data_IF_244676528546
#
_entry.id   IF_244676528546
#
_cell.length_a   1.000
_cell.length_b   1.000
_cell.length_c   1.000
_cell.angle_alpha   90.00
_cell.angle_beta   90.00
_cell.angle_gamma   90.00
#
_symmetry.space_group_name_H-M   'P 1'
#
loop_
_entity.id
_entity.type
_entity.pdbx_description
1 polymer ?
#
# COMPACT_ATOMS: atom_id res chain seq x y z
N UNK A 1 12.25 -19.93 -2.78
CA UNK A 1 11.32 -19.71 -3.74
C UNK A 1 10.01 -19.74 -4.24
N UNK A 2 9.65 -18.61 -4.57
CA UNK A 2 8.64 -18.09 -4.79
C UNK A 2 7.38 -18.51 -5.85
N UNK A 3 6.30 -19.37 -5.79
CA UNK A 3 5.76 -20.24 -6.85
C UNK A 3 4.89 -18.58 -7.89
N UNK A 4 4.72 -18.94 -8.97
CA UNK A 4 4.22 -17.57 -10.02
C UNK A 4 3.01 -17.52 -9.63
N UNK A 5 2.08 -18.02 -8.56
CA UNK A 5 0.59 -18.04 -8.01
C UNK A 5 1.04 -16.56 -6.68
N UNK A 6 1.74 -15.76 -6.68
CA UNK A 6 2.16 -15.14 -5.59
C UNK A 6 1.83 -14.06 -6.03
N UNK A 7 2.24 -13.87 -7.79
CA UNK A 7 2.01 -12.68 -8.04
C UNK A 7 2.49 -11.38 -7.78
N UNK A 8 3.73 -11.12 -8.12
CA UNK A 8 4.69 -9.75 -8.14
C UNK A 8 3.56 -8.33 -8.51
N UNK A 9 3.44 -7.71 -7.94
CA UNK A 9 2.85 -6.36 -8.92
C UNK A 9 3.41 -4.80 -8.51
N UNK A 10 4.27 -4.61 -7.32
CA UNK A 10 5.71 -3.87 -7.24
C UNK A 10 6.48 -4.18 -6.23
N UNK A 11 7.84 -3.38 -6.87
CA UNK A 11 9.29 -4.04 -6.27
C UNK A 11 9.54 -2.12 -5.83
N UNK A 12 10.14 -2.19 -4.80
CA UNK A 12 11.30 -0.75 -4.16
C UNK A 12 12.11 -1.44 -3.67
N UNK A 13 13.43 -1.05 -4.16
CA UNK A 13 14.69 -0.34 -3.35
C UNK A 13 15.30 0.33 -2.80
N UNK A 14 15.21 0.16 -1.30
CA UNK A 14 16.18 1.27 -0.99
C UNK A 14 17.17 0.26 0.63
N UNK A 15 18.00 1.04 1.41
CA UNK A 15 18.69 0.33 2.34
C UNK A 15 17.64 1.16 3.61
N UNK A 16 16.55 -0.04 4.17
CA UNK A 16 15.70 -0.23 4.78
C UNK A 16 16.24 -0.31 6.61
N UNK A 17 17.47 -0.97 6.82
CA UNK A 17 18.19 -1.05 8.13
C UNK A 17 19.38 -0.28 8.27
N UNK A 18 19.74 0.68 7.14
CA UNK A 18 20.96 1.60 7.05
C UNK A 18 22.49 0.82 7.03
N UNK A 19 22.51 -0.25 6.88
CA UNK A 19 23.92 -1.15 6.66
C UNK A 19 24.38 -0.99 5.62
N UNK A 20 23.85 0.34 4.48
CA UNK A 20 24.35 0.61 3.08
C UNK A 20 24.64 -0.17 1.84
N UNK A 21 23.58 -1.51 2.47
CA UNK A 21 23.16 -2.46 1.56
C UNK A 21 21.85 -2.14 0.80
N UNK A 22 21.62 -2.36 -0.58
CA UNK A 22 20.21 -2.09 -1.06
C UNK A 22 19.08 -3.45 -0.78
N UNK A 23 18.66 -3.22 -0.24
CA UNK A 23 17.16 -4.34 0.41
C UNK A 23 16.17 -4.11 -0.86
N UNK A 24 15.59 -5.12 -1.11
CA UNK A 24 14.34 -5.15 -1.84
C UNK A 24 13.13 -5.27 -1.02
N UNK A 25 12.12 -4.66 -1.20
CA UNK A 25 10.58 -4.50 -1.00
C UNK A 25 9.89 -4.74 -2.11
N UNK A 26 9.21 -5.85 -1.67
CA UNK A 26 8.24 -6.45 -2.70
C UNK A 26 6.43 -6.78 -2.48
N UNK A 27 5.71 -6.07 -3.16
CA UNK A 27 4.08 -6.25 -2.87
C UNK A 27 3.87 -7.29 -3.97
N UNK A 28 2.96 -8.06 -3.18
CA UNK A 28 1.85 -9.36 -3.92
C UNK A 28 0.44 -9.17 -3.59
N UNK A 29 -0.61 -9.58 -4.41
CA UNK A 29 -1.82 -9.25 -3.92
C UNK A 29 -2.43 -9.47 -4.77
N UNK A 30 -2.45 -10.25 -5.61
CA UNK A 30 -3.03 -10.45 -7.36
C UNK A 30 -4.13 -11.60 -6.40
N UNK A 31 -4.69 -10.67 -5.73
CA UNK A 31 -6.48 -11.59 -5.55
C UNK A 31 -7.39 -11.67 -6.57
N UNK A 32 -7.07 -12.14 -7.45
CA UNK A 32 -8.10 -12.55 -9.13
C UNK A 32 -7.68 -14.00 -9.23
N UNK A 33 -8.83 -14.66 -8.57
CA UNK A 33 -8.70 -15.66 -9.62
C UNK A 33 -8.89 -15.66 -10.77
N UNK A 34 -7.76 -16.33 -11.80
CA UNK A 34 -7.78 -16.13 -13.43
C UNK A 34 -8.45 -17.17 -13.76
N UNK A 35 -9.72 -18.16 -13.59
CA UNK A 35 -10.83 -18.78 -14.42
C UNK A 35 -12.08 -18.16 -14.64
N UNK A 36 -11.96 -16.68 -13.78
CA UNK A 36 -13.55 -16.20 -14.54
C UNK A 36 -12.84 -14.71 -14.94
N UNK A 37 -13.25 -15.45 -16.40
CA UNK A 37 -13.40 -14.30 -17.57
C UNK A 37 -14.83 -13.82 -17.41
N UNK A 38 -15.10 -12.09 -17.11
CA UNK A 38 -16.20 -11.19 -16.78
C UNK A 38 -16.48 -11.49 -15.26
N UNK A 39 -15.97 -12.30 -14.62
CA UNK A 39 -15.62 -11.83 -13.41
C UNK A 39 -14.73 -11.95 -12.10
N UNK A 40 -14.19 -10.79 -11.67
CA UNK A 40 -13.28 -10.59 -10.56
C UNK A 40 -13.70 -10.83 -9.50
N UNK A 41 -13.90 -12.19 -9.12
CA UNK A 41 -13.93 -12.68 -8.06
C UNK A 41 -13.00 -12.81 -6.91
N UNK A 42 -12.73 -11.80 -5.76
CA UNK A 42 -11.16 -11.44 -4.92
C UNK A 42 -11.62 -12.99 -4.04
N UNK A 43 -9.94 -13.54 -4.19
CA UNK A 43 -9.72 -14.59 -3.86
C UNK A 43 -8.44 -14.31 -2.49
N UNK A 44 -8.75 -14.25 -0.99
CA UNK A 44 -7.38 -13.55 -0.37
C UNK A 44 -7.18 -14.78 -0.25
N UNK A 45 -4.91 -14.32 -0.14
CA UNK A 45 -4.10 -15.59 -0.34
C UNK A 45 -3.61 -15.17 1.26
N UNK A 46 -3.03 -16.31 1.58
CA UNK A 46 -2.84 -15.82 2.98
C UNK A 46 -0.93 -15.49 2.89
N UNK A 47 -0.40 -15.50 1.42
CA UNK A 47 0.84 -15.37 1.26
C UNK A 47 0.76 -13.81 0.67
N UNK A 48 -0.44 -13.15 0.21
CA UNK A 48 -0.56 -11.49 -0.04
C UNK A 48 -0.28 -10.95 0.59
N UNK A 49 0.79 -9.28 0.71
CA UNK A 49 0.85 -8.40 1.41
C UNK A 49 2.31 -7.64 0.83
N UNK A 50 2.77 -7.33 1.53
CA UNK A 50 4.24 -6.84 1.50
C UNK A 50 5.36 -7.44 2.28
N UNK A 51 6.33 -7.56 1.80
CA UNK A 51 7.31 -8.32 2.11
C UNK A 51 8.90 -7.30 1.88
N UNK A 52 9.68 -7.36 2.78
CA UNK A 52 11.10 -6.98 3.18
C UNK A 52 12.23 -7.74 2.86
N UNK A 53 13.22 -7.73 1.94
CA UNK A 53 13.91 -8.84 1.97
C UNK A 53 15.23 -7.87 2.35
N UNK A 54 15.87 -8.27 3.79
CA UNK A 54 17.28 -7.75 3.72
C UNK A 54 18.21 -8.41 2.87
N UNK A 55 19.50 -7.57 2.25
CA UNK A 55 20.75 -7.85 1.84
C UNK A 55 21.34 -8.08 2.77
N UNK A 56 21.97 -8.96 2.58
CA UNK A 56 23.20 -9.23 3.83
C UNK A 56 24.64 -9.14 3.41
N UNK A 57 24.60 -8.43 2.49
CA UNK A 57 25.59 -8.15 1.09
C UNK A 57 25.89 -9.36 0.26
N UNK A 58 26.55 -9.48 -1.33
CA UNK A 58 26.78 -10.05 -1.93
C UNK A 58 25.75 -11.00 -2.58
N UNK A 59 24.52 -9.90 -2.53
CA UNK A 59 23.01 -10.21 -3.21
C UNK A 59 22.58 -11.32 -2.50
N UNK A 60 22.97 -11.59 -1.42
CA UNK A 60 21.98 -12.27 -0.33
C UNK A 60 20.86 -12.17 0.42
N UNK A 61 20.19 -12.20 0.09
CA UNK A 61 18.19 -11.92 0.61
C UNK A 61 17.94 -13.06 1.22
N UNK A 62 17.39 -12.38 2.47
CA UNK A 62 16.87 -13.22 3.59
C UNK A 62 15.15 -12.00 3.97
N UNK A 63 14.33 -13.00 4.13
CA UNK A 63 13.56 -12.48 4.46
C UNK A 63 12.79 -11.68 5.39
N UNK A 64 13.25 -10.14 6.15
CA UNK A 64 13.21 -9.43 7.50
C UNK A 64 12.12 -9.55 7.70
N UNK A 65 11.02 -8.92 6.70
CA UNK A 65 9.94 -8.54 7.57
C UNK A 65 8.61 -8.54 6.33
N UNK A 66 7.28 -9.33 7.06
CA UNK A 66 6.32 -9.65 6.28
C UNK A 66 5.00 -8.81 7.29
N UNK A 67 4.27 -8.01 6.08
CA UNK A 67 2.78 -7.32 6.53
C UNK A 67 1.75 -7.77 5.72
N UNK A 68 0.89 -8.47 6.11
CA UNK A 68 -0.13 -8.98 5.75
C UNK A 68 -1.42 -8.01 4.96
N UNK A 69 -1.17 -7.49 3.59
CA UNK A 69 -2.25 -6.83 3.11
C UNK A 69 -3.12 -6.95 1.96
N UNK A 70 -4.12 -7.34 2.09
CA UNK A 70 -5.27 -8.13 1.04
C UNK A 70 -5.18 -7.56 -0.15
N UNK A 71 -5.11 -7.85 -1.58
CA UNK A 71 -4.95 -7.01 -2.64
C UNK A 71 -4.13 -5.76 -2.89
N UNK A 72 -2.70 -5.93 -1.98
CA UNK A 72 -2.21 -5.02 -2.10
C UNK A 72 -1.71 -4.81 -3.66
N UNK A 73 -1.34 -3.60 -4.39
CA UNK A 73 -0.68 -3.46 -5.60
C UNK A 73 0.25 -2.90 -6.10
N UNK A 74 0.62 -1.35 -5.14
CA UNK A 74 1.38 -0.61 -5.32
C UNK A 74 1.98 -0.25 -3.90
N UNK A 75 3.33 0.17 -3.75
CA UNK A 75 4.05 0.90 -2.91
C UNK A 75 4.92 2.45 -3.33
N UNK A 76 5.07 2.98 -2.34
CA UNK A 76 5.99 3.73 -2.28
C UNK A 76 6.97 3.84 -1.04
N UNK A 77 8.26 4.19 -1.05
CA UNK A 77 9.15 4.10 -0.22
C UNK A 77 9.93 5.52 0.18
N UNK A 78 9.88 6.25 1.15
CA UNK A 78 10.32 7.38 1.41
C UNK A 78 10.77 7.35 2.69
N UNK A 79 11.40 8.01 3.57
CA UNK A 79 11.89 8.50 4.98
C UNK A 79 10.66 9.84 5.04
N UNK A 80 9.45 9.28 5.19
CA UNK A 80 8.52 10.65 5.42
C UNK A 80 8.29 11.45 6.67
N UNK A 81 8.63 10.77 8.08
CA UNK A 81 8.81 11.13 9.12
C UNK A 81 10.11 12.10 9.38
N UNK A 82 11.08 12.26 8.35
CA UNK A 82 12.24 12.83 8.56
C UNK A 82 13.00 12.46 9.58
N UNK A 83 13.41 10.96 10.37
CA UNK A 83 14.22 10.39 11.80
C UNK A 83 15.21 9.47 10.38
N UNK A 84 15.66 9.52 8.88
CA UNK A 84 16.68 9.20 8.41
C UNK A 84 16.54 7.24 8.15
N UNK A 85 15.05 7.09 8.59
CA UNK A 85 14.81 5.70 8.25
C UNK A 85 13.90 5.20 6.95
N UNK A 86 13.84 4.32 6.03
CA UNK A 86 12.72 4.20 4.96
C UNK A 86 11.80 3.54 5.28
N UNK A 87 10.22 4.58 5.08
CA UNK A 87 9.31 3.89 5.33
C UNK A 87 8.95 3.00 4.66
N UNK A 88 7.62 2.60 4.31
CA UNK A 88 6.38 2.36 3.54
C UNK A 88 5.28 2.56 3.13
N UNK A 89 4.55 2.91 2.25
CA UNK A 89 2.90 3.67 2.25
C UNK A 89 2.54 2.77 1.23
N UNK A 90 1.36 1.99 1.38
CA UNK A 90 1.08 1.08 0.45
C UNK A 90 -0.30 1.48 0.70
N UNK A 91 -1.08 0.62 -0.90
CA UNK A 91 -2.11 0.94 -1.45
C UNK A 91 -3.04 -0.68 -1.58
N UNK A 92 -4.02 -0.57 -1.30
CA UNK A 92 -5.20 -2.83 -2.16
C UNK A 92 -6.03 -2.13 -3.12
N UNK A 93 -5.89 -2.55 -3.90
CA UNK A 93 -7.17 -2.63 -5.15
C UNK A 93 -8.20 -3.42 -5.09
N UNK A 94 -7.90 -4.80 -4.07
CA UNK A 94 -8.89 -6.01 -4.07
C UNK A 94 -8.73 -6.02 -2.26
N UNK A 95 -9.30 -4.97 -1.25
CA UNK A 95 -9.08 -5.87 0.07
C UNK A 95 -9.95 -6.18 0.95
N UNK A 96 -9.48 -6.93 1.78
CA UNK A 96 -10.72 -8.04 2.36
C UNK A 96 -12.27 -7.12 2.68
N UNK A 97 -13.27 -7.22 2.10
CA UNK A 97 -13.99 -6.24 2.34
C UNK A 97 -14.88 -6.72 3.94
N UNK A 98 -14.79 -8.28 3.87
CA UNK A 98 -15.61 -9.12 4.70
C UNK A 98 -14.57 -8.38 6.29
N UNK A 99 -13.64 -7.93 5.93
CA UNK A 99 -13.26 -7.92 7.72
C UNK A 99 -14.07 -6.39 7.79
N UNK A 100 -14.20 -5.76 9.52
CA UNK A 100 -15.13 -4.63 9.97
C UNK A 100 -14.22 -3.39 9.62
N UNK A 101 -12.81 -3.62 9.28
CA UNK A 101 -12.13 -2.44 8.61
C UNK A 101 -10.88 -2.93 7.69
N UNK A 102 -11.56 -3.05 6.52
CA UNK A 102 -10.74 -3.70 5.53
C UNK A 102 -9.42 -2.11 5.29
N UNK A 103 -8.01 -3.35 5.23
CA UNK A 103 -7.31 -1.96 4.74
C UNK A 103 -7.14 -1.80 3.29
N UNK A 104 -7.31 -0.82 2.78
CA UNK A 104 -7.10 0.05 1.75
C UNK A 104 -6.23 0.28 1.32
N UNK A 105 -5.84 0.87 2.42
CA UNK A 105 -4.00 2.19 2.38
C UNK A 105 -3.69 1.59 4.12
N UNK A 106 -2.16 1.53 3.88
CA UNK A 106 -0.96 0.87 5.29
C UNK A 106 -0.11 2.09 5.07
N UNK A 107 0.62 3.11 5.88
CA UNK A 107 1.84 3.58 6.18
C UNK A 107 1.99 2.44 7.17
N UNK A 108 3.54 2.02 6.89
CA UNK A 108 4.59 1.23 7.78
C UNK A 108 5.79 1.66 8.19
N UNK A 109 5.26 2.56 9.22
CA UNK A 109 6.86 3.37 9.71
C UNK A 109 7.60 2.43 10.48
N UNK A 110 8.74 2.95 9.72
CA UNK A 110 9.94 2.40 10.17
C UNK A 110 11.14 2.94 11.52
N UNK A 111 10.82 2.35 12.76
CA UNK A 111 11.56 2.40 13.67
C UNK A 111 12.73 2.12 14.10
N UNK A 112 13.45 2.10 13.09
CA UNK A 112 15.12 1.22 13.14
C UNK A 112 15.05 0.14 12.46
N UNK A 113 15.84 -0.77 11.87
CA UNK A 113 16.61 -2.15 11.36
C UNK A 113 15.28 -2.62 11.50
N UNK A 114 14.47 -2.14 10.12
CA UNK A 114 13.28 -2.86 9.53
C UNK A 114 12.23 -3.46 10.64
N UNK A 115 11.64 -2.65 11.83
CA UNK A 115 10.91 -2.66 12.99
C UNK A 115 9.94 -1.94 12.77
N UNK A 116 9.01 -2.29 11.60
CA UNK A 116 7.86 -1.27 11.17
C UNK A 116 6.49 -1.30 11.95
N UNK A 117 6.08 -0.14 11.94
CA UNK A 117 4.82 -0.03 12.40
C UNK A 117 3.48 0.56 12.02
N UNK A 118 2.52 -0.51 11.75
CA UNK A 118 1.55 -0.23 10.96
C UNK A 118 0.03 0.87 11.33
N UNK A 119 -0.07 2.05 10.49
CA UNK A 119 -0.76 3.16 10.73
C UNK A 119 -1.76 2.92 9.45
N UNK A 120 -3.26 2.92 9.70
CA UNK A 120 -3.49 2.76 8.87
C UNK A 120 -4.87 4.81 8.23
N UNK A 121 -5.69 4.56 7.23
CA UNK A 121 -6.09 5.82 7.21
C UNK A 121 -8.07 5.67 7.81
N UNK A 122 -8.08 6.60 7.90
CA UNK A 122 -9.73 6.44 8.75
C UNK A 122 -10.50 5.93 7.77
N UNK A 123 -11.57 5.39 8.07
CA UNK A 123 -12.34 4.25 7.41
C UNK A 123 -13.12 5.04 6.42
N UNK A 124 -13.74 6.37 6.88
CA UNK A 124 -14.45 7.07 5.36
C UNK A 124 -13.57 7.87 4.64
N UNK A 125 -12.53 7.11 4.62
CA UNK A 125 -11.41 7.49 3.60
C UNK A 125 -11.18 6.08 2.41
N UNK A 126 -11.79 5.14 2.88
CA UNK A 126 -12.10 3.39 2.22
C UNK A 126 -12.33 3.76 0.96
N UNK A 127 -11.20 3.66 -0.19
CA UNK A 127 -11.87 3.64 -1.12
C UNK A 127 -10.69 2.58 -1.85
N UNK A 128 -11.62 2.22 -3.71
CA UNK A 128 -10.38 1.57 -4.46
C UNK A 128 -9.11 2.28 -5.01
N UNK A 129 -8.03 1.64 -4.24
CA UNK A 129 -6.77 3.33 -4.81
C UNK A 129 -6.33 2.59 -5.87
N UNK A 130 -5.44 3.11 -6.95
CA UNK A 130 -5.31 2.83 -8.01
C UNK A 130 -3.78 3.27 -8.11
N UNK A 131 -3.36 4.24 -7.78
CA UNK A 131 -1.88 4.75 -7.71
C UNK A 131 -1.67 5.49 -6.40
N UNK A 132 -0.56 4.97 -6.78
CA UNK A 132 0.48 5.76 -5.59
C UNK A 132 1.64 6.40 -5.70
N UNK A 133 2.12 7.81 -4.89
CA UNK A 133 3.13 8.51 -5.48
C UNK A 133 3.68 9.42 -4.36
N UNK A 134 4.86 9.55 -4.52
CA UNK A 134 5.73 10.49 -3.07
C UNK A 134 6.34 11.80 -3.76
N UNK A 135 5.74 12.96 -2.81
CA UNK A 135 6.29 14.35 -3.38
C UNK A 135 5.34 15.05 -2.54
N UNK A 136 5.91 16.28 -2.26
CA UNK A 136 6.13 17.61 -1.76
C UNK A 136 5.13 18.22 -2.30
N UNK A 137 3.71 17.99 -2.43
CA UNK A 137 2.64 18.71 -3.08
C UNK A 137 2.18 20.52 -2.94
N UNK A 138 2.78 20.74 -1.73
CA UNK A 138 2.49 22.11 -0.85
C UNK A 138 3.81 23.03 -0.48
N UNK A 139 5.00 22.30 -0.90
CA UNK A 139 6.00 23.31 -1.37
C UNK A 139 6.90 23.27 0.02
N UNK A 140 6.10 22.57 1.39
CA UNK A 140 7.04 22.85 2.58
C UNK A 140 7.89 21.94 2.89
N UNK A 141 8.93 21.21 1.84
CA UNK A 141 10.07 20.69 2.03
C UNK A 141 9.69 19.04 2.58
N UNK A 142 8.54 19.04 3.11
CA UNK A 142 8.23 17.35 3.46
C UNK A 142 7.34 16.71 2.42
N UNK A 143 7.69 15.45 2.63
CA UNK A 143 7.07 14.73 1.13
C UNK A 143 5.90 14.24 1.90
N UNK A 144 4.66 14.65 1.09
CA UNK A 144 3.35 13.85 1.19
C UNK A 144 2.97 12.62 0.11
N UNK A 145 2.05 12.32 0.56
CA UNK A 145 1.41 10.90 -0.11
C UNK A 145 0.34 11.25 -1.35
N UNK A 146 0.54 10.71 -2.01
CA UNK A 146 -0.63 11.08 -3.38
C UNK A 146 -1.35 10.18 -4.00
N UNK A 147 -2.58 9.50 -3.40
CA UNK A 147 -3.38 8.81 -4.22
C UNK A 147 -4.66 9.06 -4.93
N UNK A 148 -4.33 8.14 -6.28
CA UNK A 148 -4.80 7.92 -7.17
C UNK A 148 -6.04 7.12 -7.67
N UNK A 149 -7.68 7.57 -7.06
CA UNK A 149 -8.81 6.83 -6.87
C UNK A 149 -9.08 6.06 -8.50
N UNK A 150 -9.46 4.90 -8.34
CA UNK A 150 -10.03 4.00 -9.18
C UNK A 150 -11.69 3.88 -9.30
N UNK A 151 -11.76 3.94 -10.34
CA UNK A 151 -13.95 3.95 -10.57
C UNK A 151 -14.02 2.41 -10.92
N UNK A 152 -14.05 1.66 -9.91
CA UNK A 152 -14.16 0.43 -10.13
C UNK A 152 -15.33 0.55 -9.08
N UNK A 153 -16.78 0.60 -9.25
CA UNK A 153 -17.77 0.38 -7.97
C UNK A 153 -18.35 -0.98 -7.91
N UNK A 154 -18.01 -2.15 -8.95
CA UNK A 154 -17.82 -3.41 -8.92
C UNK A 154 -17.45 -4.39 -8.13
N UNK A 155 -15.84 -3.55 -7.65
CA UNK A 155 -15.51 -4.02 -6.61
C UNK A 155 -15.63 -3.79 -5.15
N UNK A 156 -16.29 -2.62 -5.14
CA UNK A 156 -16.97 -2.22 -3.81
C UNK A 156 -18.02 -3.39 -3.21
N UNK A 157 -18.30 -3.44 -2.30
CA UNK A 157 -19.96 -4.28 -1.74
C UNK A 157 -20.49 -2.83 -1.51
N UNK A 158 -21.94 -3.43 -1.66
CA UNK A 158 -23.24 -2.55 -1.43
C UNK A 158 -23.04 -1.92 -0.23
N UNK A 159 -22.74 -2.77 0.94
CA UNK A 159 -22.35 -1.80 2.45
C UNK A 159 -21.52 -1.27 2.51
N UNK A 160 -20.68 -0.92 1.57
CA UNK A 160 -19.34 0.06 1.25
C UNK A 160 -19.47 0.89 0.45
N UNK A 161 -20.41 0.95 -0.54
CA UNK A 161 -20.74 1.83 -1.29
C UNK A 161 -21.36 3.43 -1.10
N UNK A 162 -21.35 3.52 1.01
CA UNK A 162 -21.49 4.62 0.89
C UNK A 162 -20.64 5.26 1.34
N UNK A 163 -19.68 4.41 1.85
CA UNK A 163 -18.32 5.55 2.22
C UNK A 163 -17.59 5.68 0.81
N UNK A 164 -17.61 5.12 -0.17
CA UNK A 164 -17.19 5.31 -1.54
C UNK A 164 -17.52 6.37 -2.09
N UNK A 165 -19.14 6.51 -2.20
CA UNK A 165 -19.89 7.45 -2.21
C UNK A 165 -19.36 8.73 -1.67
N UNK A 166 -19.65 8.71 -0.68
CA UNK A 166 -18.85 10.37 0.43
C UNK A 166 -17.81 10.74 -0.18
N UNK A 167 -16.75 9.46 -0.60
CA UNK A 167 -15.50 10.62 -1.23
C UNK A 167 -15.82 11.07 -2.62
N UNK A 168 -16.70 10.27 -3.55
CA UNK A 168 -17.07 11.15 -4.43
C UNK A 168 -17.79 12.21 -4.50
N UNK A 169 -17.69 12.69 -3.24
CA UNK A 169 -18.20 14.11 -3.54
C UNK A 169 -19.58 14.40 -3.48
N UNK A 170 -20.84 15.41 -2.61
CA UNK A 170 -21.45 15.93 -3.49
C UNK A 170 -22.03 16.27 -4.61
N UNK A 171 -22.63 15.80 -5.86
CA UNK A 171 -22.66 15.89 -6.93
C UNK A 171 -22.18 14.87 -8.04
N UNK A 172 -21.56 13.67 -7.60
CA UNK A 172 -21.15 13.15 -8.56
C UNK A 172 -19.66 13.27 -9.47
N UNK A 173 -18.88 14.22 -8.21
CA UNK A 173 -17.99 14.20 -9.13
C UNK A 173 -16.78 13.88 -7.80
N UNK A 174 -16.53 12.81 -8.03
CA UNK A 174 -14.77 12.34 -7.02
C UNK A 174 -13.86 13.35 -7.34
N UNK A 175 -13.40 13.70 -6.81
CA UNK A 175 -11.87 14.08 -6.68
C UNK A 175 -11.10 12.34 -7.34
N UNK A 176 -10.19 12.89 -8.39
CA UNK A 176 -9.79 11.71 -9.19
C UNK A 176 -8.52 11.45 -8.16
N UNK A 177 -7.83 12.50 -7.29
CA UNK A 177 -6.65 12.17 -6.85
C UNK A 177 -7.44 12.82 -5.13
N UNK A 178 -6.49 12.43 -4.35
CA UNK A 178 -6.39 13.06 -3.20
C UNK A 178 -4.86 12.56 -2.66
N UNK A 179 -4.61 14.12 -1.45
CA UNK A 179 -3.11 14.05 -0.93
C UNK A 179 -3.56 13.24 0.61
N UNK A 180 -2.22 12.83 1.11
CA UNK A 180 -2.15 12.96 2.53
C UNK A 180 -1.05 13.86 3.01
N UNK A 181 -1.41 15.38 3.72
CA UNK A 181 -0.25 16.00 3.89
C UNK A 181 0.69 15.86 5.14
N UNK A 182 1.90 15.81 4.91
CA UNK A 182 2.39 15.21 5.76
C UNK A 182 2.80 17.04 7.03
N UNK A 183 2.42 16.51 7.78
CA UNK A 183 2.42 17.55 8.91
C UNK A 183 3.74 17.94 9.85
N UNK A 184 4.31 16.89 9.83
CA UNK A 184 5.76 16.50 10.24
C UNK A 184 5.46 16.30 12.14
N UNK A 185 6.49 15.79 12.67
CA UNK A 185 6.40 15.51 13.67
C UNK A 185 5.90 16.36 14.68
N UNK A 186 4.62 16.77 15.33
CA UNK A 186 4.30 17.65 16.25
C UNK A 186 5.53 17.65 17.62
#
# INVERSE_FOLDING_TARGET
>A
HHTPSWGGNSLQAADFDGDGDVDIQVINGDNVNGNHIGKVVPAPRPQHGIRVFRNDGALKFTEAYYYRLHGAIRSVVHDFDGDGDQDIAAISLFPQWTYDEPETFVYLENKGGMKFEPQSIAKEFFSVWCSIEAADVNGDGRTDIVLGLGNFPELVPPDWITAHKAMQGRGGKAPSVIYLLNQGKG
#
